data_IF_131795934644
#
_entry.id   IF_131795934644
#
_cell.length_a   1.000
_cell.length_b   1.000
_cell.length_c   1.000
_cell.angle_alpha   90.00
_cell.angle_beta   90.00
_cell.angle_gamma   90.00
#
_symmetry.space_group_name_H-M   'P 1'
#
loop_
_entity.id
_entity.type
_entity.pdbx_description
1 polymer ?
#
# COMPACT_ATOMS: atom_id res chain seq x y z
N UNK A 1 7.57 27.18 -23.62
CA UNK A 1 7.02 25.66 -23.41
C UNK A 1 7.34 25.01 -22.20
N UNK A 2 6.61 25.51 -21.08
CA UNK A 2 7.28 25.43 -19.41
C UNK A 2 6.39 23.86 -19.24
N UNK A 3 7.53 23.53 -18.79
CA UNK A 3 7.19 21.53 -18.29
C UNK A 3 5.81 21.60 -17.26
N UNK A 4 5.17 21.11 -16.79
CA UNK A 4 4.26 20.65 -15.71
C UNK A 4 5.38 20.74 -14.25
N UNK A 5 4.40 21.97 -13.95
CA UNK A 5 5.33 22.24 -12.40
C UNK A 5 4.68 21.56 -10.87
N UNK A 6 4.73 20.70 -10.18
CA UNK A 6 4.39 19.98 -9.76
C UNK A 6 4.98 18.89 -9.15
N UNK A 7 4.98 17.43 -10.16
CA UNK A 7 4.97 15.89 -10.04
C UNK A 7 6.26 15.81 -9.84
N UNK A 8 6.37 15.45 -8.58
CA UNK A 8 7.52 15.32 -7.75
C UNK A 8 8.00 13.67 -8.60
N UNK A 9 9.26 13.31 -9.30
CA UNK A 9 9.45 12.64 -9.91
C UNK A 9 9.46 10.99 -9.30
N UNK A 10 8.86 10.21 -9.63
CA UNK A 10 8.69 9.06 -9.24
C UNK A 10 10.12 7.97 -9.21
N UNK A 11 10.35 7.56 -8.12
CA UNK A 11 11.95 6.77 -8.33
C UNK A 11 11.52 5.50 -8.74
N UNK A 12 12.30 5.11 -9.46
CA UNK A 12 12.76 4.01 -10.25
C UNK A 12 12.04 2.58 -9.56
N UNK A 13 12.36 3.12 -7.99
CA UNK A 13 12.03 1.25 -7.21
C UNK A 13 11.03 1.66 -6.40
N UNK A 14 10.07 2.72 -6.82
CA UNK A 14 9.00 3.22 -5.67
C UNK A 14 8.40 1.65 -5.71
N UNK A 15 7.63 0.57 -6.46
CA UNK A 15 7.63 -0.48 -6.01
C UNK A 15 7.99 -1.12 -4.69
N UNK A 16 9.21 -1.05 -4.72
CA UNK A 16 10.06 -1.84 -3.92
C UNK A 16 9.64 -1.07 -2.41
N UNK A 17 9.93 0.15 -2.78
CA UNK A 17 10.01 1.10 -1.44
C UNK A 17 8.40 1.13 -0.70
N UNK A 18 7.41 1.17 -1.49
CA UNK A 18 5.64 1.27 -1.21
C UNK A 18 5.95 -0.16 -0.39
N UNK A 19 6.33 -1.48 -0.76
CA UNK A 19 6.39 -2.51 -0.08
C UNK A 19 6.63 -2.61 1.20
N UNK A 20 8.02 -2.73 0.54
CA UNK A 20 8.93 -2.46 2.23
C UNK A 20 8.39 -1.58 3.55
N UNK A 21 7.40 -0.08 2.81
CA UNK A 21 6.90 0.55 4.28
C UNK A 21 5.44 -0.42 4.12
N UNK A 22 4.90 -0.87 3.76
CA UNK A 22 3.85 -2.13 3.97
C UNK A 22 4.10 -2.98 5.13
N UNK A 23 5.58 -3.63 4.81
CA UNK A 23 6.01 -4.62 6.16
C UNK A 23 6.15 -4.10 7.57
N UNK A 24 6.29 -2.53 7.51
CA UNK A 24 6.30 -1.63 8.69
C UNK A 24 5.09 -2.50 9.71
N UNK A 25 3.57 -2.47 8.94
CA UNK A 25 2.51 -3.47 9.77
C UNK A 25 3.57 -4.31 10.97
N UNK A 26 4.34 -4.93 10.44
CA UNK A 26 4.40 -6.08 11.94
C UNK A 26 4.81 -5.89 12.81
N UNK A 27 5.47 -4.22 13.05
CA UNK A 27 6.05 -3.35 14.12
C UNK A 27 4.73 -2.61 15.11
N UNK A 28 3.76 -2.98 14.15
CA UNK A 28 2.78 -1.85 15.14
C UNK A 28 2.09 -2.42 16.60
N UNK A 29 1.97 -4.23 16.74
CA UNK A 29 1.74 -4.41 18.21
C UNK A 29 3.07 -3.80 18.79
N UNK A 30 4.03 -3.90 18.89
CA UNK A 30 5.36 -3.15 19.70
C UNK A 30 4.94 -1.65 19.73
N UNK A 31 4.91 -1.10 18.79
CA UNK A 31 4.67 0.12 19.53
C UNK A 31 3.48 0.71 19.98
N UNK A 32 2.13 -0.18 19.62
CA UNK A 32 0.60 -0.16 20.49
C UNK A 32 1.31 -0.25 22.43
N UNK A 33 2.14 -1.54 21.94
CA UNK A 33 2.44 -1.87 23.80
C UNK A 33 3.43 -0.74 24.46
N UNK A 34 4.00 -0.16 23.87
CA UNK A 34 5.06 0.98 24.09
C UNK A 34 4.46 2.19 24.55
N UNK A 35 3.12 2.51 23.91
CA UNK A 35 2.49 3.70 23.85
C UNK A 35 1.67 3.33 25.33
N UNK A 36 1.70 2.44 25.90
CA UNK A 36 0.81 1.91 26.87
C UNK A 36 -1.00 1.09 26.53
N UNK A 37 -1.17 1.11 25.25
CA UNK A 37 -2.72 0.96 24.59
C UNK A 37 -2.62 -0.72 25.23
N UNK A 38 -4.02 -0.32 26.27
CA UNK A 38 -4.33 -1.81 26.50
C UNK A 38 -5.46 -2.18 25.67
N UNK A 39 -5.54 -2.05 24.17
CA UNK A 39 -5.58 -2.83 23.09
C UNK A 39 -4.82 -2.64 22.21
N UNK A 40 -4.65 -3.86 21.21
CA UNK A 40 -3.59 -3.95 20.30
C UNK A 40 -4.07 -2.87 19.62
N UNK A 41 -3.36 -2.22 18.86
CA UNK A 41 -3.73 -1.47 17.20
C UNK A 41 -3.93 -2.79 15.84
N UNK A 42 -4.91 -2.59 15.30
CA UNK A 42 -4.95 -2.86 14.13
C UNK A 42 -5.49 -2.61 13.32
N UNK A 43 -3.93 -2.93 12.39
CA UNK A 43 -3.86 -1.85 11.00
C UNK A 43 -3.62 -2.76 9.79
N UNK A 44 -4.34 -2.54 8.65
CA UNK A 44 -4.43 -3.38 6.98
C UNK A 44 -3.74 -2.38 6.66
N UNK A 45 -2.83 -2.66 5.44
CA UNK A 45 -2.29 -1.85 4.57
C UNK A 45 -2.33 -2.38 3.04
N UNK A 46 -2.83 -1.73 1.69
CA UNK A 46 -3.03 -2.13 0.72
C UNK A 46 -2.25 -1.44 0.41
N UNK A 47 -1.33 -1.91 -0.63
CA UNK A 47 -0.58 -1.23 -1.67
C UNK A 47 -0.84 -1.51 -3.24
N UNK A 48 -0.56 -0.61 -3.80
CA UNK A 48 -1.05 -0.80 -5.44
C UNK A 48 0.03 0.06 -6.30
N UNK A 49 0.13 0.03 -7.45
CA UNK A 49 0.78 0.76 -8.30
C UNK A 49 0.33 0.69 -9.98
N UNK A 50 0.23 1.89 -10.66
CA UNK A 50 -0.71 2.21 -11.97
C UNK A 50 -0.63 3.45 -12.14
N UNK A 51 -0.56 3.94 -12.83
CA UNK A 51 -0.90 5.71 -13.37
C UNK A 51 -2.09 5.96 -12.97
N UNK A 52 -1.41 6.93 -12.58
CA UNK A 52 -2.69 8.30 -11.79
C UNK A 52 -2.05 9.82 -12.20
N UNK A 53 -3.28 10.46 -13.05
CA UNK A 53 -2.55 11.97 -12.78
C UNK A 53 -3.12 12.28 -11.63
N UNK A 54 -1.57 13.48 -11.20
CA UNK A 54 -1.27 13.95 -9.96
C UNK A 54 -1.50 15.38 -9.98
N UNK A 55 -2.42 16.04 -8.96
CA UNK A 55 -2.38 17.26 -9.07
C UNK A 55 -3.17 18.48 -7.82
N UNK A 56 -3.14 19.57 -7.32
CA UNK A 56 -3.66 20.21 -6.77
C UNK A 56 -5.12 19.88 -6.79
N UNK A 57 -5.71 19.88 -5.96
CA UNK A 57 -7.70 19.52 -5.84
C UNK A 57 -7.76 20.46 -4.56
N UNK A 58 -8.97 21.45 -4.77
CA UNK A 58 -9.34 22.66 -3.49
C UNK A 58 -9.66 23.70 -4.12
N UNK A 59 -10.44 24.63 -3.37
CA UNK A 59 -10.39 25.83 -3.36
C UNK A 59 -8.62 26.39 -2.86
N UNK A 60 -8.41 27.71 -3.63
CA UNK A 60 -7.26 28.51 -3.19
C UNK A 60 -6.62 28.38 -2.28
N UNK A 61 -7.60 28.54 -1.43
CA UNK A 61 -7.37 28.62 0.33
C UNK A 61 -6.66 27.04 0.93
N UNK A 62 -7.24 25.77 0.91
CA UNK A 62 -6.97 24.47 0.89
C UNK A 62 -6.86 23.52 -0.51
N UNK A 63 -5.39 23.81 -0.76
CA UNK A 63 -5.06 22.57 -2.01
C UNK A 63 -4.23 21.85 -1.53
N UNK A 64 -5.36 20.48 -1.76
CA UNK A 64 -4.34 19.38 -1.19
C UNK A 64 -4.01 18.38 -2.23
N UNK A 65 -3.00 17.94 -2.28
CA UNK A 65 -2.18 17.68 -3.42
C UNK A 65 -2.09 15.94 -3.66
N UNK A 66 -3.01 15.50 -4.64
CA UNK A 66 -4.13 14.37 -4.48
C UNK A 66 -3.56 13.64 -5.92
N UNK A 67 -3.65 12.24 -6.08
CA UNK A 67 -3.46 11.23 -6.87
C UNK A 67 -4.79 9.95 -7.24
N UNK A 68 -6.04 10.71 -7.59
CA UNK A 68 -7.10 9.96 -7.96
C UNK A 68 -6.96 8.91 -9.32
N UNK A 69 -7.22 7.69 -9.40
CA UNK A 69 -7.64 6.59 -10.03
C UNK A 69 -7.38 5.20 -9.73
N UNK A 70 -7.69 4.28 -10.32
CA UNK A 70 -7.35 3.17 -10.04
C UNK A 70 -6.98 2.31 -9.45
N UNK A 71 -5.55 2.64 -9.32
CA UNK A 71 -4.11 2.55 -8.28
C UNK A 71 -4.78 2.80 -6.59
N UNK A 72 -5.34 3.70 -6.71
CA UNK A 72 -5.70 4.16 -5.87
C UNK A 72 -7.28 3.99 -5.06
N UNK A 73 -7.82 3.33 -5.79
CA UNK A 73 -8.99 2.59 -5.48
C UNK A 73 -8.84 1.57 -5.01
N UNK A 74 -8.00 0.73 -5.68
CA UNK A 74 -7.36 -0.98 -5.56
C UNK A 74 -6.70 -0.71 -3.98
N UNK A 75 -5.93 0.33 -3.98
CA UNK A 75 -5.41 0.20 -2.80
C UNK A 75 -6.33 0.15 -1.35
N UNK A 76 -7.00 1.09 -1.51
CA UNK A 76 -8.21 1.49 -0.70
C UNK A 76 -9.32 0.15 -0.58
N UNK A 77 -9.02 -0.75 -1.40
CA UNK A 77 -9.93 -1.48 -1.31
C UNK A 77 -9.25 -2.67 -0.51
N UNK A 78 -8.31 -2.96 -1.11
CA UNK A 78 -6.74 -3.85 -0.33
C UNK A 78 -7.29 -3.71 1.12
N UNK A 79 -6.64 -2.41 1.62
CA UNK A 79 -6.51 -1.74 3.07
C UNK A 79 -7.74 -2.22 3.69
N UNK A 80 -8.83 -2.30 3.28
CA UNK A 80 -10.42 -2.76 3.87
C UNK A 80 -10.45 -4.38 3.99
N UNK A 81 -9.55 -4.90 3.18
CA UNK A 81 -9.82 -6.19 3.08
C UNK A 81 -8.46 -7.19 3.18
N UNK A 82 -7.38 -6.73 3.82
CA UNK A 82 -6.60 -6.65 4.68
C UNK A 82 -6.47 -6.87 6.05
N UNK A 83 -5.98 -8.27 6.74
CA UNK A 83 -6.03 -8.67 7.72
C UNK A 83 -4.70 -7.80 8.86
N UNK A 84 -4.78 -7.44 9.86
CA UNK A 84 -3.42 -6.86 10.74
C UNK A 84 -2.25 -8.18 10.77
N UNK A 85 -1.27 -7.34 10.15
CA UNK A 85 0.07 -7.85 9.54
C UNK A 85 -0.11 -8.91 8.48
N UNK A 86 -0.61 -9.01 7.96
CA UNK A 86 -0.95 -9.15 6.55
C UNK A 86 -1.35 -8.34 5.16
N UNK A 87 0.07 -7.53 4.88
CA UNK A 87 -0.09 -6.79 4.04
C UNK A 87 -0.75 -6.99 2.41
N UNK A 88 -1.42 -6.39 2.09
CA UNK A 88 -2.20 -7.08 0.70
C UNK A 88 -1.26 -6.18 -0.38
N UNK A 89 -0.75 -6.46 -1.81
CA UNK A 89 -0.51 -6.00 -2.72
C UNK A 89 -0.46 -6.10 -3.89
N UNK A 90 -0.62 -5.50 -4.95
CA UNK A 90 -0.90 -5.93 -6.55
C UNK A 90 0.13 -6.86 -7.07
N UNK A 91 0.28 -7.93 -7.99
CA UNK A 91 0.65 -8.64 -8.15
C UNK A 91 2.16 -7.96 -9.35
N UNK A 92 1.98 -6.42 -9.71
CA UNK A 92 2.98 -6.26 -10.40
C UNK A 92 3.74 -5.21 -9.29
N UNK A 93 3.46 -5.19 -7.81
CA UNK A 93 4.18 -4.92 -6.47
C UNK A 93 4.98 -5.23 -6.35
N UNK A 94 4.43 -6.79 -6.12
CA UNK A 94 5.13 -7.93 -5.54
C UNK A 94 6.12 -8.48 -6.41
N UNK A 95 5.88 -8.17 -7.73
CA UNK A 95 7.01 -8.75 -9.00
C UNK A 95 8.36 -7.94 -8.56
N UNK A 96 8.92 -6.54 -7.92
CA UNK A 96 9.62 -6.06 -7.40
C UNK A 96 10.59 -6.76 -6.11
N UNK A 97 9.58 -7.92 -5.39
CA UNK A 97 10.38 -8.21 -3.93
C UNK A 97 9.90 -9.86 -4.11
N UNK A 98 9.31 -10.55 -5.23
CA UNK A 98 8.57 -11.96 -4.87
C UNK A 98 10.21 -12.80 -4.44
N UNK A 99 11.68 -11.73 -4.46
CA UNK A 99 12.07 -13.39 -3.94
C UNK A 99 12.36 -13.10 -2.44
N UNK A 100 12.14 -12.16 -1.86
CA UNK A 100 11.93 -11.99 -0.52
C UNK A 100 10.83 -12.58 0.31
N UNK A 101 9.65 -12.37 -0.25
CA UNK A 101 8.21 -13.43 0.61
C UNK A 101 8.43 -14.79 -0.39
N UNK A 102 8.39 -15.43 -0.18
CA UNK A 102 8.42 -16.83 -0.71
C UNK A 102 7.43 -17.77 -0.33
N UNK A 103 6.77 -17.24 0.80
CA UNK A 103 4.90 -17.35 1.47
C UNK A 103 3.99 -16.63 0.89
N UNK A 104 4.36 -15.59 0.41
CA UNK A 104 3.26 -14.76 -0.05
C UNK A 104 2.43 -15.77 -0.82
N UNK A 105 0.51 -15.36 -0.44
CA UNK A 105 -0.44 -15.89 -1.13
C UNK A 105 -1.05 -15.25 -1.45
N UNK A 106 -1.34 -15.49 -3.30
CA UNK A 106 -2.15 -15.29 -4.08
C UNK A 106 -3.72 -14.95 -3.51
N UNK A 107 -4.19 -14.13 -3.61
CA UNK A 107 -5.85 -14.20 -3.24
C UNK A 107 -6.66 -12.99 -4.51
N UNK A 108 -7.66 -13.70 -5.45
CA UNK A 108 -8.06 -13.42 -6.26
C UNK A 108 -9.92 -12.74 -5.68
N UNK A 109 -9.85 -11.49 -5.45
CA UNK A 109 -11.10 -10.58 -5.17
C UNK A 109 -11.51 -9.27 -6.09
N UNK A 110 -13.10 -9.87 -6.25
CA UNK A 110 -14.18 -8.92 -6.87
C UNK A 110 -13.96 -7.57 -6.06
N UNK A 111 -13.72 -6.17 -6.61
CA UNK A 111 -13.51 -5.31 -5.69
C UNK A 111 -14.92 -4.48 -5.71
N UNK A 112 -15.66 -3.96 -4.61
CA UNK A 112 -16.44 -2.45 -5.36
C UNK A 112 -15.79 -1.51 -6.48
N UNK A 113 -16.73 -1.45 -7.18
CA UNK A 113 -16.42 -0.62 -7.81
C UNK A 113 -15.25 -0.92 -9.08
N UNK A 114 -15.07 -2.20 -9.09
CA UNK A 114 -13.88 -2.41 -10.13
C UNK A 114 -14.72 -3.96 -10.87
N UNK A 115 -14.74 -3.74 -12.21
CA UNK A 115 -15.29 -4.22 -12.93
C UNK A 115 -14.93 -5.66 -12.96
N UNK A 116 -13.44 -5.84 -13.16
CA UNK A 116 -12.62 -6.91 -12.99
C UNK A 116 -12.43 -7.45 -11.77
N UNK A 117 -11.80 -8.61 -11.86
CA UNK A 117 -11.54 -9.27 -10.78
C UNK A 117 -10.04 -8.90 -10.45
N UNK A 118 -9.40 -8.59 -9.30
CA UNK A 118 -7.95 -8.16 -9.06
C UNK A 118 -7.21 -9.34 -8.27
N UNK A 119 -6.18 -9.51 -8.64
CA UNK A 119 -5.18 -10.43 -8.30
C UNK A 119 -4.53 -9.91 -6.90
N UNK A 120 -4.60 -10.41 -5.85
CA UNK A 120 -3.65 -9.50 -4.64
C UNK A 120 -2.81 -10.39 -4.36
N UNK A 121 -1.89 -10.00 -3.97
CA UNK A 121 -0.69 -11.06 -3.39
C UNK A 121 -0.85 -10.31 -1.58
N UNK A 122 -0.89 -11.62 -0.97
CA UNK A 122 -0.93 -11.13 0.69
C UNK A 122 0.21 -11.82 1.30
N UNK A 123 1.32 -10.86 1.18
CA UNK A 123 2.57 -11.19 2.23
C UNK A 123 3.01 -11.54 3.28
N UNK A 124 3.24 -12.43 4.19
CA UNK A 124 3.85 -13.01 5.25
C UNK A 124 4.37 -11.62 6.27
N UNK A 125 3.98 -12.04 7.16
CA UNK A 125 5.03 -10.83 8.17
C UNK A 125 6.10 -10.99 8.27
N UNK A 126 7.12 -10.13 7.77
CA UNK A 126 8.51 -10.36 7.78
C UNK A 126 8.82 -11.76 8.86
N UNK A 127 9.70 -12.31 8.86
CA UNK A 127 9.79 -13.36 9.84
C UNK A 127 10.96 -12.75 10.38
N UNK A 128 10.70 -11.53 11.23
CA UNK A 128 11.48 -11.11 12.37
C UNK A 128 12.39 -11.80 13.00
N UNK A 129 13.60 -12.46 12.86
CA UNK A 129 14.15 -12.88 13.10
C UNK A 129 14.24 -12.45 14.42
N UNK A 130 14.32 -12.62 15.20
CA UNK A 130 14.68 -11.79 16.74
C UNK A 130 16.31 -11.33 16.87
N UNK A 131 16.28 -10.14 16.34
CA UNK A 131 17.77 -9.43 16.31
C UNK A 131 18.25 -9.00 17.69
#
# INVERSE_FOLDING_TARGET
>A
MRGPLGARATPPDHGLLAVRAAVVQGMIPEIGARAGGERLLQVGIGTSTGVAPTGAVGPISCDDYTAPGDALDIASCFQCEAAPGEPMVTEDACRSVSSEYPRAIEKVLTLKGIHETVKATVLDPPSVAAA
#
